data_IF_610823441658
#
_entry.id   IF_610823441658
#
_cell.length_a   1.000
_cell.length_b   1.000
_cell.length_c   1.000
_cell.angle_alpha   90.00
_cell.angle_beta   90.00
_cell.angle_gamma   90.00
#
_symmetry.space_group_name_H-M   'P 1'
#
loop_
_entity.id
_entity.type
_entity.pdbx_description
1 polymer ?
#
# COMPACT_ATOMS: atom_id res chain seq x y z
N UNK A 1 -77.84 -2.95 18.86
CA UNK A 1 -76.91 -4.33 17.99
C UNK A 1 -75.51 -3.87 18.06
N UNK A 2 -74.74 -4.26 19.01
CA UNK A 2 -73.36 -3.49 18.96
C UNK A 2 -72.34 -3.76 18.21
N UNK A 3 -71.57 -3.40 17.85
CA UNK A 3 -70.51 -3.48 17.19
C UNK A 3 -69.13 -3.86 18.10
N UNK A 4 -68.54 -5.19 17.82
CA UNK A 4 -67.50 -6.22 18.50
C UNK A 4 -66.74 -5.48 18.27
N UNK A 5 -65.79 -4.75 18.58
CA UNK A 5 -63.97 -4.22 18.39
C UNK A 5 -63.95 -5.68 19.57
N UNK A 6 -63.31 -6.51 18.59
CA UNK A 6 -62.87 -7.56 19.26
C UNK A 6 -61.26 -8.12 18.91
N UNK A 7 -60.77 -7.63 18.47
CA UNK A 7 -59.10 -7.69 17.78
C UNK A 7 -57.76 -7.56 18.29
N UNK A 8 -57.62 -6.61 19.24
CA UNK A 8 -57.28 -5.02 19.60
C UNK A 8 -55.96 -5.64 20.17
N UNK A 9 -56.04 -6.82 21.23
CA UNK A 9 -55.20 -7.30 22.35
C UNK A 9 -54.31 -8.30 21.84
N UNK A 10 -54.00 -9.03 20.92
CA UNK A 10 -53.19 -10.16 20.97
C UNK A 10 -52.23 -9.48 20.27
N UNK A 11 -52.67 -8.69 18.90
CA UNK A 11 -51.95 -8.05 17.54
C UNK A 11 -50.69 -7.32 18.12
N UNK A 12 -51.13 -6.25 19.12
CA UNK A 12 -50.14 -5.38 19.26
C UNK A 12 -48.87 -5.69 20.09
N UNK A 13 -49.12 -6.89 20.45
CA UNK A 13 -47.75 -7.36 21.41
C UNK A 13 -47.07 -8.42 20.22
N UNK A 14 -47.85 -8.58 19.79
CA UNK A 14 -47.10 -9.42 18.45
C UNK A 14 -46.31 -8.49 17.41
N UNK A 15 -46.87 -7.25 17.06
CA UNK A 15 -46.12 -6.39 16.00
C UNK A 15 -45.44 -5.44 16.85
N UNK A 16 -44.82 -5.41 18.29
CA UNK A 16 -44.30 -5.05 18.99
C UNK A 16 -42.87 -5.65 18.96
N UNK A 17 -43.22 -7.10 19.26
CA UNK A 17 -41.95 -8.71 18.90
C UNK A 17 -41.54 -8.23 17.85
N UNK A 18 -42.38 -8.29 16.85
CA UNK A 18 -41.77 -8.04 15.24
C UNK A 18 -40.82 -7.48 15.10
N UNK A 19 -41.44 -6.02 15.70
CA UNK A 19 -40.55 -4.66 15.58
C UNK A 19 -38.62 -4.42 16.21
N UNK A 20 -39.02 -5.16 17.26
CA UNK A 20 -37.82 -5.42 18.13
C UNK A 20 -37.15 -6.36 17.09
N UNK A 21 -37.35 -7.68 17.05
CA UNK A 21 -36.81 -8.83 16.14
C UNK A 21 -35.76 -7.84 14.91
N UNK A 22 -36.50 -7.11 14.36
CA UNK A 22 -36.49 -6.69 12.75
C UNK A 22 -35.42 -5.15 13.47
N UNK A 23 -35.78 -4.76 14.17
CA UNK A 23 -34.45 -3.83 14.88
C UNK A 23 -33.44 -4.24 15.31
N UNK A 24 -33.47 -5.61 16.10
CA UNK A 24 -32.15 -6.44 16.61
C UNK A 24 -31.37 -6.54 15.36
N UNK A 25 -32.47 -7.03 14.08
CA UNK A 25 -31.04 -7.64 12.87
C UNK A 25 -30.34 -6.56 12.14
N UNK A 26 -31.29 -5.15 12.17
CA UNK A 26 -30.57 -4.05 11.20
C UNK A 26 -29.46 -3.61 12.57
N UNK A 27 -29.60 -4.07 13.68
CA UNK A 27 -28.35 -3.24 14.98
C UNK A 27 -27.55 -4.61 14.36
N UNK A 28 -27.59 -5.66 14.20
CA UNK A 28 -26.49 -6.00 14.16
C UNK A 28 -25.85 -6.46 12.49
N UNK A 29 -26.57 -6.23 11.40
CA UNK A 29 -26.01 -5.81 10.50
C UNK A 29 -25.38 -4.37 10.23
N UNK A 30 -25.63 -3.55 10.55
CA UNK A 30 -25.50 -2.25 10.87
C UNK A 30 -24.19 -2.42 11.47
N UNK A 31 -24.04 -2.78 12.68
CA UNK A 31 -22.65 -2.87 13.22
C UNK A 31 -21.73 -3.31 12.67
N UNK A 32 -22.04 -4.82 12.16
CA UNK A 32 -20.96 -5.04 11.06
C UNK A 32 -20.27 -4.15 9.99
N UNK A 33 -21.33 -3.92 9.25
CA UNK A 33 -21.15 -2.88 7.67
C UNK A 33 -20.00 -1.78 8.71
N UNK A 34 -20.64 -1.16 9.73
CA UNK A 34 -19.35 -0.19 10.29
C UNK A 34 -18.04 -0.45 10.77
N UNK A 35 -18.10 -1.90 11.48
CA UNK A 35 -16.99 -2.60 11.26
C UNK A 35 -15.99 -2.82 10.39
N UNK A 36 -16.66 -3.56 9.41
CA UNK A 36 -16.16 -3.46 8.13
C UNK A 36 -15.77 -2.28 7.29
N UNK A 37 -16.20 -1.63 7.54
CA UNK A 37 -15.99 0.16 6.84
C UNK A 37 -14.43 0.82 7.77
N UNK A 38 -14.55 0.28 9.01
CA UNK A 38 -13.46 0.83 9.75
C UNK A 38 -12.35 -0.06 9.32
N UNK A 39 -12.64 -0.71 9.41
CA UNK A 39 -11.29 -1.89 8.81
C UNK A 39 -10.90 -1.72 7.31
N UNK A 40 -11.78 -1.72 6.30
CA UNK A 40 -11.54 -1.00 5.13
C UNK A 40 -10.49 0.30 4.96
N UNK A 41 -10.56 1.43 5.35
CA UNK A 41 -10.46 2.66 6.40
C UNK A 41 -8.86 2.58 6.51
N UNK A 42 -8.55 1.60 7.52
CA UNK A 42 -7.46 1.19 8.35
C UNK A 42 -6.50 0.59 6.76
N UNK A 43 -7.37 -0.87 6.43
CA UNK A 43 -6.71 -1.38 5.33
C UNK A 43 -6.36 -0.15 4.12
N UNK A 44 -6.47 0.20 3.71
CA UNK A 44 -6.47 1.41 2.63
C UNK A 44 -5.97 2.29 2.92
N UNK A 45 -5.23 2.86 4.10
CA UNK A 45 -4.44 3.68 4.60
C UNK A 45 -3.40 3.20 4.73
N UNK A 46 -2.59 1.75 5.36
CA UNK A 46 -1.67 0.90 5.45
C UNK A 46 -1.08 0.83 3.44
N UNK A 47 -2.11 0.94 2.97
CA UNK A 47 -2.06 0.32 1.50
C UNK A 47 -1.32 1.65 0.40
N UNK A 48 -2.14 2.69 0.74
CA UNK A 48 -1.09 3.93 0.55
C UNK A 48 -0.03 3.99 0.71
N UNK A 49 0.70 4.16 2.39
CA UNK A 49 1.48 4.31 2.57
C UNK A 49 2.78 3.40 2.03
N UNK A 50 2.59 2.16 1.49
CA UNK A 50 3.23 0.91 1.40
C UNK A 50 3.23 1.15 -0.05
N UNK A 51 2.20 1.96 -0.86
CA UNK A 51 2.56 2.43 -2.19
C UNK A 51 3.94 3.16 -2.22
N UNK A 52 3.11 4.44 -1.30
CA UNK A 52 4.35 5.55 -1.47
C UNK A 52 5.56 5.29 -1.20
N UNK A 53 5.78 4.48 -0.01
CA UNK A 53 7.25 4.28 -0.16
C UNK A 53 8.01 3.05 -1.25
N UNK A 54 7.33 2.33 -2.01
CA UNK A 54 7.71 1.46 -2.70
C UNK A 54 7.75 2.72 -3.79
N UNK A 55 7.37 3.35 -4.40
CA UNK A 55 7.26 4.20 -5.61
C UNK A 55 8.78 5.25 -4.97
N UNK A 56 9.03 5.21 -4.28
CA UNK A 56 10.26 6.20 -3.89
C UNK A 56 10.98 5.37 -4.20
N UNK A 57 11.28 4.44 -3.79
CA UNK A 57 12.48 3.32 -3.49
C UNK A 57 12.81 3.19 -5.34
N UNK A 58 11.45 2.98 -5.99
CA UNK A 58 11.67 2.85 -7.69
C UNK A 58 12.22 4.01 -7.95
N UNK A 59 11.87 5.06 -7.82
CA UNK A 59 12.23 6.02 -8.20
C UNK A 59 13.46 6.61 -7.83
N UNK A 60 14.36 6.31 -6.77
CA UNK A 60 15.24 6.30 -6.32
C UNK A 60 16.47 5.41 -7.47
N UNK A 61 15.98 4.41 -7.79
CA UNK A 61 16.46 3.18 -8.42
C UNK A 61 16.38 3.51 -10.07
N UNK A 62 15.54 4.75 -10.41
CA UNK A 62 15.15 4.80 -11.98
C UNK A 62 16.34 6.02 -11.90
N UNK A 63 16.58 6.99 -10.72
CA UNK A 63 17.79 7.90 -10.88
C UNK A 63 18.88 7.36 -10.89
N UNK A 64 18.94 6.26 -9.90
CA UNK A 64 20.60 5.48 -10.45
C UNK A 64 21.10 4.82 -11.59
N UNK A 65 19.89 3.96 -12.20
CA UNK A 65 20.32 3.50 -13.22
C UNK A 65 19.90 4.78 -14.69
N UNK A 66 19.58 5.89 -14.28
CA UNK A 66 20.02 7.16 -15.50
C UNK A 66 21.66 7.74 -14.90
N UNK A 67 21.75 7.25 -13.69
CA UNK A 67 23.31 7.67 -13.44
C UNK A 67 24.34 6.97 -13.98
N UNK A 68 23.96 5.21 -14.24
CA UNK A 68 24.95 4.59 -14.66
C UNK A 68 24.31 4.74 -16.28
N UNK A 69 23.77 4.97 -16.98
CA UNK A 69 23.59 5.22 -17.70
C UNK A 69 24.36 6.61 -19.04
N UNK A 70 24.59 7.52 -18.22
CA UNK A 70 25.57 8.48 -18.56
C UNK A 70 27.03 8.34 -18.28
N UNK A 71 27.22 7.75 -16.86
CA UNK A 71 28.60 7.55 -16.33
C UNK A 71 28.44 6.28 -15.94
N UNK A 72 28.86 4.95 -15.96
CA UNK A 72 28.78 3.59 -16.29
C UNK A 72 30.12 3.56 -14.61
N UNK A 73 30.60 4.09 -14.38
CA UNK A 73 31.82 4.68 -13.90
C UNK A 73 31.30 5.20 -12.03
N UNK A 74 29.70 5.76 -12.31
CA UNK A 74 29.41 6.38 -11.27
C UNK A 74 29.36 5.62 -9.93
N UNK A 75 29.74 5.91 -9.08
CA UNK A 75 29.67 4.99 -7.81
C UNK A 75 29.50 5.74 -6.37
N UNK A 76 29.12 5.68 -5.24
CA UNK A 76 28.49 6.61 -4.09
C UNK A 76 27.30 6.29 -3.95
N UNK A 77 26.61 7.77 -2.89
CA UNK A 77 25.48 7.19 -2.32
C UNK A 77 24.80 9.03 -2.61
N UNK A 78 23.88 9.00 -3.12
CA UNK A 78 23.07 9.98 -3.35
C UNK A 78 21.37 10.08 -2.75
N UNK A 79 21.21 11.31 -2.28
CA UNK A 79 19.78 11.60 -1.75
C UNK A 79 19.23 12.41 -2.71
N UNK A 80 17.66 12.23 -2.66
CA UNK A 80 16.61 13.03 -3.28
C UNK A 80 15.21 12.68 -2.19
N UNK A 81 14.79 14.30 -2.79
CA UNK A 81 13.06 14.10 -1.75
C UNK A 81 12.19 14.41 -3.45
N UNK A 82 10.88 13.30 -2.94
CA UNK A 82 10.02 13.30 -3.76
C UNK A 82 8.73 13.25 -3.20
N UNK A 83 7.46 13.67 -3.56
CA UNK A 83 6.17 13.90 -3.05
C UNK A 83 6.17 14.17 -1.11
N UNK A 84 7.18 14.37 -0.94
CA UNK A 84 7.25 14.63 0.74
C UNK A 84 7.74 13.80 1.42
N UNK A 85 8.59 12.48 0.83
CA UNK A 85 9.28 11.65 1.65
C UNK A 85 11.21 11.65 0.42
N UNK A 86 11.44 10.68 1.29
CA UNK A 86 13.20 10.98 1.15
C UNK A 86 13.75 9.38 0.59
N UNK A 87 14.40 9.49 -0.33
CA UNK A 87 15.02 8.29 -1.13
C UNK A 87 16.73 8.70 -1.37
N UNK A 88 16.59 7.39 -0.98
CA UNK A 88 18.68 7.12 -0.77
C UNK A 88 18.85 5.79 -1.78
N UNK A 89 20.00 6.51 -2.41
CA UNK A 89 20.56 5.48 -3.11
C UNK A 89 22.05 5.08 -3.29
N UNK A 90 22.64 3.98 -2.80
CA UNK A 90 23.90 3.67 -3.55
C UNK A 90 23.74 2.92 -4.09
N UNK A 91 25.37 3.28 -5.48
CA UNK A 91 25.57 2.44 -6.28
C UNK A 91 26.75 1.77 -6.30
N UNK A 92 27.50 0.25 -6.13
CA UNK A 92 27.99 0.11 -5.23
C UNK A 92 28.90 -1.29 -6.76
N UNK A 93 29.84 -1.13 -7.45
CA UNK A 93 30.99 -2.03 -7.89
C UNK A 93 31.03 -3.02 -7.70
N UNK A 94 30.48 -4.62 -7.81
CA UNK A 94 30.36 -5.42 -7.27
C UNK A 94 31.59 -6.15 -8.44
N UNK A 95 31.56 -6.14 -10.09
CA UNK A 95 33.12 -6.23 -10.98
C UNK A 95 32.88 -5.36 -11.63
N UNK A 96 33.98 -5.43 -12.84
CA UNK A 96 34.14 -4.25 -13.64
C UNK A 96 32.80 -4.39 -15.09
N UNK A 97 32.21 -5.28 -14.96
CA UNK A 97 30.78 -5.23 -15.56
C UNK A 97 29.50 -5.20 -15.31
N UNK A 98 29.75 -5.42 -13.55
CA UNK A 98 28.38 -5.49 -12.77
C UNK A 98 28.18 -3.96 -12.12
N UNK A 99 27.09 -3.89 -11.49
CA UNK A 99 26.87 -2.90 -10.79
C UNK A 99 25.40 -3.24 -9.93
N UNK A 100 25.56 -2.98 -8.85
CA UNK A 100 24.70 -3.07 -7.42
C UNK A 100 24.10 -2.00 -7.73
N UNK A 101 22.88 -1.79 -8.06
CA UNK A 101 22.12 -0.09 -7.20
C UNK A 101 21.05 -0.80 -6.51
N UNK A 102 21.73 -0.36 -4.82
CA UNK A 102 20.55 -0.17 -4.06
C UNK A 102 19.79 1.62 -3.94
N UNK A 103 18.81 1.27 -3.85
CA UNK A 103 17.29 2.08 -3.43
C UNK A 103 17.15 1.77 -2.25
N UNK A 104 16.84 2.95 -0.91
CA UNK A 104 16.20 2.94 0.03
C UNK A 104 14.93 4.40 0.02
N UNK A 105 13.82 3.63 -0.39
CA UNK A 105 12.58 4.84 -0.16
C UNK A 105 12.01 5.07 1.40
N UNK A 106 11.87 5.97 1.94
CA UNK A 106 11.33 6.97 3.48
C UNK A 106 10.12 7.54 3.49
N UNK A 107 9.01 6.90 4.11
CA UNK A 107 8.18 7.97 4.43
C UNK A 107 7.72 7.98 5.52
N UNK A 108 6.90 8.53 6.37
CA UNK A 108 6.70 8.83 7.54
C UNK A 108 7.29 7.57 8.54
N UNK A 109 8.32 7.43 8.73
CA UNK A 109 9.76 6.33 9.28
C UNK A 109 9.36 5.43 8.76
N UNK A 110 8.58 5.09 7.90
CA UNK A 110 9.07 3.70 7.25
C UNK A 110 10.04 3.53 6.46
N UNK A 111 10.76 2.36 6.30
CA UNK A 111 11.41 2.49 4.74
C UNK A 111 11.47 1.29 4.32
N UNK A 112 11.68 1.56 2.60
CA UNK A 112 11.80 0.05 1.97
C UNK A 112 12.91 0.58 1.46
N UNK A 113 13.70 -1.17 1.19
CA UNK A 113 14.86 -1.23 0.32
C UNK A 113 14.70 -2.16 -0.74
N UNK A 114 15.07 -1.72 -2.01
CA UNK A 114 15.09 -1.93 -3.25
C UNK A 114 16.26 -2.29 -4.06
N UNK A 115 16.56 -3.70 -4.51
CA UNK A 115 18.50 -3.82 -4.86
C UNK A 115 18.24 -4.35 -6.48
N UNK A 116 19.08 -4.21 -7.21
CA UNK A 116 18.75 -4.53 -8.36
C UNK A 116 20.19 -5.00 -8.93
N UNK A 117 20.58 -5.75 -9.71
CA UNK A 117 21.90 -5.98 -10.40
C UNK A 117 21.65 -5.50 -11.92
N UNK A 118 22.67 -4.44 -12.41
CA UNK A 118 23.24 -4.32 -13.41
C UNK A 118 24.40 -4.63 -14.35
N UNK A 119 24.20 -5.37 -15.67
CA UNK A 119 24.82 -5.79 -16.46
C UNK A 119 25.53 -4.70 -17.68
N UNK A 120 26.06 -4.65 -17.97
CA UNK A 120 26.72 -3.57 -19.48
C UNK A 120 26.95 -4.66 -20.08
N UNK A 121 26.15 -4.74 -21.10
CA UNK A 121 25.98 -5.29 -22.74
C UNK A 121 27.11 -5.07 -22.95
N UNK A 122 28.24 -5.60 -23.74
CA UNK A 122 29.29 -5.11 -25.26
C UNK A 122 29.05 -4.18 -25.92
N UNK A 123 27.50 -3.93 -26.24
CA UNK A 123 26.51 -3.13 -27.62
C UNK A 123 26.20 -1.88 -26.03
N UNK A 124 26.76 -1.33 -24.94
CA UNK A 124 26.82 -0.16 -24.24
C UNK A 124 25.29 -0.32 -23.19
N UNK A 125 24.56 -1.13 -23.73
CA UNK A 125 23.00 -1.13 -22.73
C UNK A 125 23.12 -1.97 -21.39
N UNK A 126 22.56 -1.22 -20.53
CA UNK A 126 22.01 -1.59 -19.54
C UNK A 126 21.49 -2.86 -19.20
N UNK A 127 21.21 -3.58 -18.65
CA UNK A 127 20.51 -5.26 -18.61
C UNK A 127 20.27 -5.46 -17.03
N UNK A 128 18.90 -5.42 -16.82
CA UNK A 128 18.76 -5.59 -15.43
C UNK A 128 19.04 -7.25 -14.81
N UNK A 129 19.32 -7.95 -13.80
CA UNK A 129 19.26 -9.50 -14.16
C UNK A 129 18.87 -9.52 -13.01
N UNK A 130 18.51 -9.09 -12.09
CA UNK A 130 18.14 -9.62 -10.67
C UNK A 130 16.91 -8.24 -9.69
N UNK A 131 16.41 -8.68 -9.33
CA UNK A 131 15.38 -8.04 -8.50
C UNK A 131 15.64 -8.28 -7.18
N UNK A 132 16.21 -7.95 -6.18
CA UNK A 132 16.52 -8.30 -4.97
C UNK A 132 15.37 -7.08 -3.95
N UNK A 133 14.72 -7.79 -2.56
CA UNK A 133 13.76 -7.21 -2.44
C UNK A 133 14.09 -7.50 -1.10
N UNK A 134 14.53 -7.00 0.16
CA UNK A 134 14.91 -6.36 1.56
C UNK A 134 14.40 -6.60 2.76
#
# INVERSE_FOLDING_TARGET
MAFKYGIISGEKGMALVLVLVFTGVLLIIGGAMINFALNEQLITNYQAQDFQKYYLAEAGLTAGLAALGQDYSCEGLFEGSLGGGTYQVTITASDPLTREITSSGSYEGCSCLLAIEVIRDPNGKLLITEWQRY
#
